data_IF_742488047639
#
_entry.id   IF_742488047639
#
_cell.length_a   1.000
_cell.length_b   1.000
_cell.length_c   1.000
_cell.angle_alpha   90.00
_cell.angle_beta   90.00
_cell.angle_gamma   90.00
#
_symmetry.space_group_name_H-M   'P 1'
#
loop_
_entity.id
_entity.type
_entity.pdbx_description
1 polymer ?
#
# COMPACT_ATOMS: atom_id res chain seq x y z
N UNK A 1 -28.71 -1.97 14.64
CA UNK A 1 -27.32 -2.77 14.22
C UNK A 1 -26.72 -2.18 13.27
N UNK A 2 -25.72 -1.50 13.94
CA UNK A 2 -25.17 -0.14 13.68
C UNK A 2 -23.74 -0.82 12.71
N UNK A 3 -24.15 -0.51 11.07
CA UNK A 3 -23.17 -0.66 10.37
C UNK A 3 -22.05 0.02 10.28
N UNK A 4 -20.40 -0.40 10.96
CA UNK A 4 -19.56 0.28 10.88
C UNK A 4 -19.04 0.24 10.26
N UNK A 5 -19.25 1.08 8.94
CA UNK A 5 -18.81 1.18 7.58
C UNK A 5 -16.75 1.10 8.02
N UNK A 6 -16.04 0.62 7.47
CA UNK A 6 -14.87 0.67 7.56
C UNK A 6 -14.65 1.93 6.93
N UNK A 7 -14.02 2.69 7.96
CA UNK A 7 -12.93 4.19 7.19
C UNK A 7 -12.60 3.66 6.53
N UNK A 8 -13.07 4.41 5.01
CA UNK A 8 -12.57 5.05 4.10
C UNK A 8 -11.48 5.64 4.10
N UNK A 9 -10.37 5.39 4.18
CA UNK A 9 -8.96 5.98 3.40
C UNK A 9 -9.10 7.15 3.63
N UNK A 10 -8.91 7.87 5.20
CA UNK A 10 -8.70 9.13 5.42
C UNK A 10 -6.72 8.88 5.28
N UNK A 11 -6.78 8.79 3.91
CA UNK A 11 -5.23 9.88 3.23
C UNK A 11 -5.95 11.24 3.51
N UNK A 12 -5.68 11.93 4.25
CA UNK A 12 -5.68 13.39 4.59
C UNK A 12 -4.73 13.75 3.40
N UNK A 13 -4.80 14.53 2.18
CA UNK A 13 -4.45 14.81 1.67
C UNK A 13 -3.14 16.15 1.91
N UNK A 14 -3.75 16.64 3.04
CA UNK A 14 -3.00 17.66 3.67
C UNK A 14 -1.72 16.95 4.82
N UNK A 15 -1.56 15.99 4.38
CA UNK A 15 -0.97 15.42 5.66
C UNK A 15 0.83 16.12 5.31
N UNK A 16 1.35 17.48 5.02
CA UNK A 16 2.70 17.96 4.39
C UNK A 16 3.59 17.62 5.31
N UNK A 17 3.76 16.84 6.16
CA UNK A 17 4.59 16.52 7.15
C UNK A 17 4.72 14.76 8.04
N UNK A 18 4.18 14.07 7.22
CA UNK A 18 4.35 12.48 7.67
C UNK A 18 5.39 11.60 6.68
N UNK A 19 6.52 11.89 7.42
CA UNK A 19 7.98 10.93 6.20
C UNK A 19 7.51 9.68 6.32
N UNK A 20 6.52 8.76 4.93
CA UNK A 20 6.70 7.43 5.39
C UNK A 20 8.02 6.94 5.14
N UNK A 21 8.22 5.58 5.43
CA UNK A 21 8.85 4.35 4.86
C UNK A 21 8.24 3.37 4.47
N UNK A 22 9.26 2.71 3.13
CA UNK A 22 9.23 1.78 2.98
C UNK A 22 9.28 0.49 3.36
N UNK A 23 7.79 -0.30 3.56
CA UNK A 23 8.33 -1.24 4.64
C UNK A 23 9.48 -2.63 4.01
N UNK A 24 9.62 -2.62 2.81
CA UNK A 24 10.71 -3.94 1.87
C UNK A 24 11.76 -3.05 2.45
N UNK A 25 12.08 -1.96 1.77
CA UNK A 25 13.82 -1.62 1.60
C UNK A 25 13.87 -0.50 2.21
N UNK A 26 12.95 0.11 3.10
CA UNK A 26 13.29 1.49 4.01
C UNK A 26 13.40 2.71 3.89
N UNK A 27 13.53 3.12 1.89
CA UNK A 27 13.27 4.13 1.23
C UNK A 27 12.00 5.09 2.13
N UNK A 28 12.65 6.26 2.34
CA UNK A 28 11.48 7.02 2.89
C UNK A 28 11.30 8.54 1.99
N UNK A 29 9.68 8.84 2.11
CA UNK A 29 9.58 9.70 1.26
C UNK A 29 8.53 10.51 2.00
N UNK A 30 8.62 12.14 1.94
CA UNK A 30 7.62 12.97 2.50
C UNK A 30 6.35 12.86 2.05
N UNK A 31 5.48 12.84 2.82
CA UNK A 31 4.09 12.94 2.10
C UNK A 31 3.33 11.18 1.91
N UNK A 32 2.75 11.45 1.11
CA UNK A 32 1.71 10.22 0.80
C UNK A 32 2.50 9.98 -0.83
N UNK A 33 2.79 10.03 -1.39
CA UNK A 33 3.54 10.06 -3.09
C UNK A 33 2.32 9.30 -3.70
N UNK A 34 2.08 9.76 -4.77
CA UNK A 34 0.83 8.83 -5.50
C UNK A 34 1.21 7.83 -5.97
N UNK A 35 2.37 7.52 -6.29
CA UNK A 35 2.88 6.61 -6.57
C UNK A 35 3.25 5.17 -5.80
N UNK A 36 2.77 5.40 -4.50
CA UNK A 36 3.58 4.51 -3.40
C UNK A 36 2.21 3.76 -3.51
N UNK A 37 2.26 2.57 -2.93
CA UNK A 37 0.73 1.35 -2.64
C UNK A 37 1.20 1.29 -1.24
N UNK A 38 -0.16 1.12 -0.83
CA UNK A 38 -0.76 1.26 0.91
C UNK A 38 -1.10 -0.61 0.75
N UNK A 39 -0.97 -1.53 1.06
CA UNK A 39 -1.24 -2.45 1.32
C UNK A 39 -1.90 -2.73 3.14
N UNK A 40 -2.15 -3.42 3.60
CA UNK A 40 -3.05 -3.80 4.99
C UNK A 40 -3.03 -5.41 5.50
N UNK A 41 -2.31 -5.41 5.97
CA UNK A 41 -1.87 -7.01 6.21
C UNK A 41 -1.72 -6.82 7.58
N UNK A 42 -2.20 -8.02 8.55
CA UNK A 42 -2.49 -8.27 9.73
C UNK A 42 -3.21 -6.94 10.52
N UNK A 43 -4.11 -6.61 9.24
CA UNK A 43 -4.76 -5.10 10.04
C UNK A 43 -3.62 -3.76 10.23
N UNK A 44 -2.36 -4.02 9.98
CA UNK A 44 -1.57 -2.94 10.00
C UNK A 44 -1.25 -2.51 8.45
N UNK A 45 -1.14 -0.82 7.90
CA UNK A 45 -1.06 -0.26 6.80
C UNK A 45 0.36 -0.60 6.66
N UNK A 46 1.15 -0.95 5.56
CA UNK A 46 2.09 -0.73 5.21
C UNK A 46 2.24 -0.33 3.49
N UNK A 47 3.21 0.17 3.81
CA UNK A 47 3.66 1.38 2.85
C UNK A 47 4.92 0.80 1.67
N UNK A 48 4.47 0.62 0.57
CA UNK A 48 5.83 0.54 -0.80
C UNK A 48 6.07 1.42 -1.36
N UNK A 49 7.26 1.39 -2.12
CA UNK A 49 7.97 2.88 -2.82
C UNK A 49 7.32 2.11 -3.92
N UNK A 50 7.22 2.56 -5.35
CA UNK A 50 6.98 2.37 -6.69
C UNK A 50 7.79 1.20 -7.14
N UNK A 51 8.74 1.06 -6.57
CA UNK A 51 9.80 0.27 -7.14
C UNK A 51 9.64 -1.33 -6.48
N UNK A 52 9.05 -1.83 -5.24
CA UNK A 52 8.83 -2.42 -4.23
C UNK A 52 8.17 -2.77 -4.67
N UNK A 53 7.08 -1.76 -4.98
CA UNK A 53 5.44 -2.34 -5.26
C UNK A 53 5.13 -2.99 -7.16
N UNK A 54 6.22 -2.79 -7.85
CA UNK A 54 6.36 -3.08 -8.88
C UNK A 54 6.63 -4.35 -9.17
N UNK A 55 7.74 -4.47 -8.57
CA UNK A 55 8.86 -5.90 -8.07
C UNK A 55 7.96 -6.89 -7.36
N UNK A 56 6.99 -6.44 -6.17
CA UNK A 56 5.88 -7.64 -5.46
C UNK A 56 4.53 -7.62 -6.26
N UNK A 57 4.59 -6.94 -7.39
CA UNK A 57 3.22 -7.45 -8.20
C UNK A 57 3.79 -8.69 -9.24
N UNK A 58 4.86 -8.86 -10.21
CA UNK A 58 5.42 -9.51 -10.57
C UNK A 58 5.67 -10.86 -9.90
N UNK A 59 6.04 -10.83 -8.79
CA UNK A 59 5.70 -12.09 -7.82
C UNK A 59 3.90 -12.83 -7.44
N UNK A 60 3.35 -12.05 -7.67
CA UNK A 60 2.07 -12.53 -7.34
C UNK A 60 1.32 -12.84 -8.59
N UNK A 61 1.40 -11.89 -10.04
CA UNK A 61 1.53 -12.98 -10.88
C UNK A 61 1.83 -14.13 -11.86
N UNK A 62 3.05 -14.55 -11.04
CA UNK A 62 3.51 -15.83 -11.59
C UNK A 62 2.84 -17.02 -10.29
N UNK A 63 1.31 -16.35 -9.82
CA UNK A 63 0.98 -17.68 -8.85
C UNK A 63 -0.14 -17.51 -9.15
N UNK A 64 -0.59 -16.87 -10.17
CA UNK A 64 -2.28 -16.31 -10.39
C UNK A 64 -2.49 -17.57 -11.38
N UNK A 65 -2.34 -19.26 -11.04
CA UNK A 65 -2.86 -20.43 -11.66
C UNK A 65 -3.58 -19.76 -13.32
N UNK A 66 -3.38 -19.80 -14.05
CA UNK A 66 -3.90 -19.73 -15.14
C UNK A 66 -5.30 -20.42 -15.67
N UNK A 67 -6.09 -21.36 -14.94
CA UNK A 67 -6.93 -21.72 -14.46
C UNK A 67 -8.53 -20.93 -14.62
N UNK A 68 -8.28 -19.64 -14.94
CA UNK A 68 -9.75 -18.52 -14.43
C UNK A 68 -9.99 -17.83 -16.64
N UNK A 69 -9.43 -18.15 -16.99
CA UNK A 69 -10.13 -18.37 -18.75
C UNK A 69 -11.12 -19.21 -18.93
#
# INVERSE_FOLDING_TARGET
MDQKTPDAAQLDPEATGTTLTCARCGTTAEGFPPTWTCSVENGGRHYFCDDCARANLRAIEGRLDSAWW
#
